data_IF_687197851005
#
_entry.id   IF_687197851005
#
_cell.length_a   1.000
_cell.length_b   1.000
_cell.length_c   1.000
_cell.angle_alpha   90.00
_cell.angle_beta   90.00
_cell.angle_gamma   90.00
#
_symmetry.space_group_name_H-M   'P 1'
#
loop_
_entity.id
_entity.type
_entity.pdbx_description
1 polymer ?
#
# COMPACT_ATOMS: atom_id res chain seq x y z
N UNK A 1 -6.91 5.10 16.25
CA UNK A 1 -8.11 4.63 15.67
C UNK A 1 -8.14 3.71 14.44
N UNK A 2 -9.59 3.29 14.37
CA UNK A 2 -9.65 1.91 13.41
C UNK A 2 -10.71 1.86 12.74
N UNK A 3 -10.17 1.95 11.41
CA UNK A 3 -10.53 2.22 9.93
C UNK A 3 -10.97 1.14 9.32
N UNK A 4 -12.60 0.30 8.91
CA UNK A 4 -12.44 -0.45 8.36
C UNK A 4 -12.69 -0.17 6.21
N UNK A 5 -12.68 -0.90 5.43
CA UNK A 5 -12.52 -0.89 4.34
C UNK A 5 -13.33 -2.00 3.46
N UNK A 6 -14.35 -2.20 3.09
CA UNK A 6 -15.05 -3.04 2.11
C UNK A 6 -15.48 -2.70 1.29
N UNK A 7 -15.31 -3.41 -0.39
CA UNK A 7 -15.41 -3.62 -1.67
C UNK A 7 -16.37 -4.72 -1.88
N UNK A 8 -16.91 -5.05 -3.00
CA UNK A 8 -17.56 -6.07 -3.39
C UNK A 8 -17.67 -5.54 -4.92
N UNK A 9 -17.46 -6.51 -6.13
CA UNK A 9 -17.98 -5.88 -7.41
C UNK A 9 -17.76 -7.81 -8.62
N UNK A 10 -18.57 -7.39 -9.12
CA UNK A 10 -18.58 -8.04 -10.80
C UNK A 10 -17.17 -8.06 -11.61
N UNK A 11 -16.62 -7.12 -11.27
CA UNK A 11 -15.44 -6.57 -12.30
C UNK A 11 -14.17 -6.02 -11.63
N UNK A 12 -13.19 -6.57 -11.63
CA UNK A 12 -11.76 -5.90 -10.94
C UNK A 12 -11.64 -4.47 -10.84
N UNK A 13 -12.51 -3.66 -12.68
CA UNK A 13 -12.39 -2.75 -12.56
C UNK A 13 -13.11 -1.97 -11.75
N UNK A 14 -14.00 -2.16 -11.17
CA UNK A 14 -15.86 -1.21 -10.68
C UNK A 14 -15.25 -1.87 -8.96
N UNK A 15 -14.95 -2.98 -8.47
CA UNK A 15 -14.24 -3.31 -7.46
C UNK A 15 -13.16 -1.95 -6.97
N UNK A 16 -12.24 -2.24 -7.51
CA UNK A 16 -10.79 -1.05 -7.75
C UNK A 16 -11.17 0.54 -7.39
N UNK A 17 -12.20 1.00 -8.37
CA UNK A 17 -12.68 1.86 -8.68
C UNK A 17 -13.58 2.16 -7.17
N UNK A 18 -14.41 1.90 -6.56
CA UNK A 18 -14.86 1.88 -5.47
C UNK A 18 -13.71 1.39 -4.20
N UNK A 19 -13.10 1.20 -4.10
CA UNK A 19 -12.00 0.79 -3.26
C UNK A 19 -11.24 2.35 -3.29
N UNK A 20 -10.78 3.15 -4.16
CA UNK A 20 -10.33 4.25 -4.71
C UNK A 20 -11.39 5.61 -4.18
N UNK A 21 -12.25 5.07 -4.07
CA UNK A 21 -13.26 6.32 -3.62
C UNK A 21 -13.87 6.34 -2.39
N UNK A 22 -13.72 5.00 -1.61
CA UNK A 22 -13.63 4.97 0.08
C UNK A 22 -12.65 5.21 0.50
N UNK A 23 -11.49 4.82 0.09
CA UNK A 23 -10.06 5.24 0.50
C UNK A 23 -9.67 6.68 0.56
N UNK A 24 -10.73 7.60 -0.07
CA UNK A 24 -10.47 9.51 0.05
C UNK A 24 -10.60 9.80 1.74
N UNK A 25 -11.48 8.89 2.17
CA UNK A 25 -11.39 9.04 3.84
C UNK A 25 -10.39 9.78 4.54
N UNK A 26 -9.26 8.49 3.79
CA UNK A 26 -7.24 8.56 4.58
C UNK A 26 -6.71 9.96 4.10
N UNK A 27 -7.25 10.60 3.16
CA UNK A 27 -6.62 11.90 2.92
C UNK A 27 -6.67 12.77 3.99
N UNK A 28 -8.26 13.02 4.18
CA UNK A 28 -8.76 13.64 5.49
C UNK A 28 -8.68 13.65 7.23
N UNK A 29 -8.01 12.02 6.98
CA UNK A 29 -7.79 11.63 8.69
C UNK A 29 -5.99 12.61 8.85
N UNK A 30 -6.20 12.42 10.26
CA UNK A 30 -5.06 12.82 11.01
C UNK A 30 -3.90 11.85 10.84
N UNK A 31 -3.15 11.31 11.03
CA UNK A 31 -2.29 10.20 11.68
C UNK A 31 -1.42 9.44 10.18
N UNK A 32 -0.74 8.33 10.52
CA UNK A 32 0.15 7.38 10.26
C UNK A 32 -0.91 6.10 10.22
N UNK A 33 -0.62 5.63 9.17
CA UNK A 33 -1.34 4.14 8.67
C UNK A 33 -0.23 3.23 10.12
N UNK A 34 -0.16 2.48 11.02
CA UNK A 34 0.85 1.68 12.41
C UNK A 34 0.67 0.37 12.13
N UNK A 35 -0.86 -0.14 11.49
CA UNK A 35 -1.04 -1.78 11.58
C UNK A 35 -2.07 -1.70 10.36
N UNK A 36 -1.77 -2.64 9.20
CA UNK A 36 -2.93 -2.93 8.37
C UNK A 36 -3.00 -4.42 7.92
N UNK A 37 -4.45 -4.80 7.42
CA UNK A 37 -4.37 -5.85 7.33
C UNK A 37 -5.26 -5.71 5.61
N UNK A 38 -4.98 -6.47 4.72
CA UNK A 38 -5.84 -6.29 3.36
C UNK A 38 -6.13 -7.82 3.49
N UNK A 39 -6.93 -8.30 2.92
CA UNK A 39 -7.91 -9.35 2.67
C UNK A 39 -8.65 -9.81 1.23
N UNK A 40 -7.77 -10.33 0.40
CA UNK A 40 -7.94 -10.34 -1.09
C UNK A 40 -9.00 -11.71 -1.40
N UNK A 41 -10.25 -11.82 -1.69
CA UNK A 41 -10.55 -12.59 -2.32
C UNK A 41 -11.51 -12.83 -3.46
N UNK A 42 -11.64 -13.87 -4.34
CA UNK A 42 -11.90 -14.46 -5.69
C UNK A 42 -12.77 -15.36 -5.72
N UNK A 43 -14.25 -15.00 -5.67
CA UNK A 43 -14.90 -16.11 -6.17
C UNK A 43 -16.16 -15.72 -6.94
N UNK A 44 -17.43 -15.38 -6.80
CA UNK A 44 -18.54 -14.97 -7.77
C UNK A 44 -18.12 -13.35 -8.15
N UNK A 45 -17.90 -13.12 -7.07
CA UNK A 45 -17.20 -11.57 -7.10
C UNK A 45 -15.77 -11.31 -6.41
N UNK A 46 -15.47 -10.58 -7.10
CA UNK A 46 -14.08 -10.03 -6.49
C UNK A 46 -14.77 -9.07 -5.20
N UNK A 47 -14.02 -9.52 -3.84
CA UNK A 47 -13.94 -8.38 -2.55
C UNK A 47 -12.67 -8.00 -2.33
N UNK A 48 -12.48 -7.02 -1.73
CA UNK A 48 -11.22 -6.60 -0.85
C UNK A 48 -12.11 -5.94 0.60
N UNK A 49 -11.10 -6.64 1.56
CA UNK A 49 -11.54 -6.29 2.70
C UNK A 49 -9.97 -5.91 3.31
N UNK A 50 -10.19 -4.48 4.32
CA UNK A 50 -9.17 -3.86 4.72
C UNK A 50 -9.65 -3.34 6.13
N UNK A 51 -8.60 -3.90 7.00
CA UNK A 51 -8.50 -3.35 8.44
C UNK A 51 -7.43 -2.12 8.75
N UNK A 52 -7.53 -0.87 9.18
CA UNK A 52 -6.22 -0.15 8.81
C UNK A 52 -6.43 0.97 10.32
N UNK A 53 -5.07 0.30 11.43
CA UNK A 53 -4.84 1.07 12.28
C UNK A 53 -3.82 2.37 12.71
N UNK A 54 -4.85 3.29 12.47
CA UNK A 54 -4.30 4.69 12.51
C UNK A 54 -3.58 5.30 13.97
N UNK A 55 -2.66 5.80 13.90
CA UNK A 55 -2.14 6.35 14.76
C UNK A 55 -2.22 7.77 14.65
N UNK A 56 -2.64 8.99 15.50
CA UNK A 56 -2.98 10.15 15.34
C UNK A 56 -1.64 10.96 15.97
N UNK A 57 -0.89 10.55 16.51
CA UNK A 57 0.57 11.24 17.02
C UNK A 57 1.14 11.79 15.53
N UNK A 58 1.47 10.73 14.69
CA UNK A 58 2.56 10.61 13.86
C UNK A 58 2.12 11.32 12.41
N UNK A 59 2.44 12.01 11.58
CA UNK A 59 2.07 12.80 10.88
C UNK A 59 3.18 12.03 9.57
N UNK A 60 1.96 11.47 8.60
CA UNK A 60 1.89 11.14 7.66
C UNK A 60 1.02 10.89 6.31
N UNK A 61 1.39 11.87 4.81
CA UNK A 61 0.53 11.04 3.84
C UNK A 61 0.09 9.60 3.65
N UNK A 62 -1.06 9.31 3.42
CA UNK A 62 -1.59 7.90 4.18
C UNK A 62 -2.58 7.57 2.96
N UNK A 63 -2.05 6.53 2.00
CA UNK A 63 -3.19 6.47 0.77
C UNK A 63 -2.57 4.58 0.39
N UNK A 64 -3.99 4.26 -0.58
CA UNK A 64 -3.40 2.90 -1.09
C UNK A 64 -3.51 2.84 -2.25
N UNK A 65 -2.49 1.80 -2.72
CA UNK A 65 -2.24 1.39 -3.95
C UNK A 65 -3.05 0.58 -4.28
N UNK A 66 -3.38 0.63 -5.31
CA UNK A 66 -4.54 -0.53 -5.78
C UNK A 66 -4.32 -0.48 -7.45
N UNK A 67 -3.76 -1.94 -8.28
CA UNK A 67 -3.69 -1.76 -9.48
C UNK A 67 -4.27 -3.24 -9.96
N UNK A 68 -4.33 -3.15 -10.94
CA UNK A 68 -4.29 -4.87 -11.57
C UNK A 68 -3.96 -4.73 -12.85
N UNK A 69 -3.93 -5.99 -13.61
CA UNK A 69 -3.63 -6.63 -14.98
C UNK A 69 -3.66 -7.43 -15.16
N UNK A 70 -4.29 -7.12 -16.73
CA UNK A 70 -5.07 -8.86 -17.98
C UNK A 70 -3.86 -8.96 -18.98
N UNK A 71 -3.61 -10.38 -19.52
CA UNK A 71 -3.03 -10.31 -20.56
C UNK A 71 -2.41 -11.52 -20.90
N UNK A 72 -1.11 -11.05 -21.11
CA UNK A 72 0.47 -12.05 -21.46
C UNK A 72 0.67 -10.92 -19.83
N UNK A 73 2.09 -12.29 -19.10
CA UNK A 73 2.71 -11.69 -18.11
C UNK A 73 2.45 -11.03 -16.92
N UNK A 74 0.58 -11.40 -16.63
CA UNK A 74 0.26 -10.30 -15.52
C UNK A 74 1.11 -10.18 -14.45
N UNK A 75 1.57 -11.10 -13.77
CA UNK A 75 2.31 -10.63 -12.57
C UNK A 75 3.71 -10.26 -13.23
N UNK A 76 4.12 -10.08 -13.95
CA UNK A 76 5.48 -9.17 -14.29
C UNK A 76 5.00 -7.46 -13.96
N UNK A 77 3.55 -7.49 -15.74
CA UNK A 77 3.25 -6.38 -15.39
C UNK A 77 2.99 -5.46 -14.30
N UNK A 78 2.08 -6.16 -13.21
CA UNK A 78 1.40 -5.44 -11.81
C UNK A 78 2.51 -5.47 -10.91
N UNK A 79 3.91 -6.02 -11.04
CA UNK A 79 5.12 -5.54 -10.44
C UNK A 79 5.19 -4.27 -10.86
N UNK A 80 5.60 -4.51 -11.80
CA UNK A 80 6.27 -2.66 -12.31
C UNK A 80 5.70 -1.85 -12.94
N UNK A 81 4.06 -2.33 -12.22
CA UNK A 81 2.99 -1.08 -12.32
C UNK A 81 3.09 -0.58 -10.67
N UNK A 82 3.16 -1.59 -10.20
CA UNK A 82 3.33 -1.52 -8.61
C UNK A 82 4.66 -0.61 -8.11
N UNK A 83 5.39 -1.01 -8.67
CA UNK A 83 6.85 -0.31 -8.27
C UNK A 83 6.87 0.93 -9.01
N UNK A 84 6.19 1.71 -9.83
CA UNK A 84 6.46 3.09 -10.11
C UNK A 84 5.18 3.88 -9.50
N UNK A 85 4.76 3.27 -8.27
CA UNK A 85 3.52 3.71 -7.21
C UNK A 85 4.10 4.46 -5.97
N UNK A 86 4.36 3.00 -5.73
CA UNK A 86 5.33 2.83 -4.17
C UNK A 86 6.80 3.41 -4.31
N UNK A 87 6.72 4.35 -5.19
CA UNK A 87 8.15 5.18 -4.89
C UNK A 87 8.24 6.14 -3.74
N UNK A 88 9.17 6.31 -2.86
CA UNK A 88 9.57 6.69 -1.44
C UNK A 88 8.58 6.93 -0.41
N UNK A 89 7.67 5.99 -0.30
CA UNK A 89 6.82 5.16 0.69
C UNK A 89 6.91 3.90 1.55
N UNK A 90 6.73 4.40 2.40
CA UNK A 90 6.46 2.60 3.06
C UNK A 90 5.76 1.79 3.69
N UNK A 91 5.56 0.80 2.69
CA UNK A 91 5.05 0.06 2.26
C UNK A 91 4.63 -0.56 4.00
N UNK A 92 3.00 -0.79 4.51
CA UNK A 92 2.52 -0.90 6.01
C UNK A 92 2.15 -2.21 5.18
N UNK A 93 1.31 -2.81 4.58
CA UNK A 93 0.67 -4.30 4.18
C UNK A 93 0.65 -4.06 2.89
N UNK A 94 0.82 -5.62 2.36
CA UNK A 94 0.72 -5.32 0.47
C UNK A 94 0.26 -6.94 0.14
N UNK A 95 -0.54 -7.01 -0.79
CA UNK A 95 -0.83 -8.38 -1.12
C UNK A 95 -1.32 -8.11 -2.43
N UNK A 96 -1.12 -9.41 -2.87
CA UNK A 96 -1.61 -9.75 -4.77
C UNK A 96 -2.80 -10.95 -4.51
N UNK A 97 -3.33 -11.04 -5.84
CA UNK A 97 -3.74 -12.32 -6.48
C UNK A 97 -4.03 -12.59 -7.18
N UNK A 98 -4.40 -13.50 -8.42
CA UNK A 98 -5.02 -13.57 -9.54
C UNK A 98 -6.22 -14.23 -9.48
N UNK A 99 -7.17 -13.39 -10.35
CA UNK A 99 -8.30 -13.59 -10.82
C UNK A 99 -8.44 -14.12 -12.14
N UNK A 100 -9.54 -15.32 -12.07
CA UNK A 100 -9.91 -16.05 -13.70
C UNK A 100 -11.14 -15.51 -13.68
N UNK A 101 -11.99 -14.19 -14.52
CA UNK A 101 -13.12 -14.31 -14.25
C UNK A 101 -13.73 -15.77 -14.62
N UNK A 102 -15.23 -15.99 -14.26
CA UNK A 102 -16.20 -16.97 -14.37
C UNK A 102 -16.49 -17.03 -15.97
N UNK A 103 -16.97 -15.82 -16.05
CA UNK A 103 -17.82 -15.83 -17.72
C UNK A 103 -16.57 -15.61 -19.11
N UNK A 104 -15.75 -14.45 -18.42
CA UNK A 104 -15.22 -13.83 -19.83
C UNK A 104 -13.71 -14.92 -19.54
N UNK A 105 -13.26 -15.50 -18.55
CA UNK A 105 -11.96 -16.59 -18.75
C UNK A 105 -10.65 -15.90 -18.51
N UNK A 106 -11.07 -14.15 -18.87
CA UNK A 106 -9.75 -13.69 -18.74
C UNK A 106 -9.26 -13.76 -17.33
N UNK A 107 -7.90 -13.91 -17.52
CA UNK A 107 -6.59 -13.58 -16.15
C UNK A 107 -6.21 -12.43 -16.14
N UNK A 108 -6.64 -11.93 -14.33
CA UNK A 108 -5.68 -10.91 -13.85
C UNK A 108 -5.34 -10.57 -13.00
N UNK A 109 -4.00 -10.03 -12.61
CA UNK A 109 -3.32 -9.87 -11.19
C UNK A 109 -4.25 -9.08 -10.25
N UNK A 110 -4.18 -8.72 -9.49
CA UNK A 110 -4.53 -7.42 -8.51
C UNK A 110 -3.41 -7.57 -7.17
N UNK A 111 -3.13 -6.20 -7.32
CA UNK A 111 -1.97 -5.49 -6.02
C UNK A 111 -2.48 -4.65 -5.27
N UNK A 112 -2.46 -4.50 -4.25
CA UNK A 112 -3.20 -3.78 -3.28
C UNK A 112 -2.28 -3.77 -2.24
N UNK A 113 -1.23 -2.13 -2.07
CA UNK A 113 -0.65 -2.26 -1.32
C UNK A 113 -1.19 -0.87 -0.20
N UNK A 114 -1.25 -0.93 1.46
CA UNK A 114 -1.17 -0.17 2.13
C UNK A 114 -0.07 0.88 2.31
N UNK A 115 0.10 2.21 2.37
CA UNK A 115 1.34 3.03 2.08
C UNK A 115 0.83 4.02 3.04
N UNK A 116 2.39 4.51 3.62
CA UNK A 116 2.50 5.77 4.39
C UNK A 116 3.68 6.29 3.56
N UNK A 117 3.65 7.30 3.48
CA UNK A 117 4.52 8.57 2.86
C UNK A 117 4.69 10.00 3.84
N UNK A 118 5.72 9.11 4.65
CA UNK A 118 6.72 10.45 5.35
C UNK A 118 6.42 11.92 5.00
N UNK A 119 6.12 13.09 5.73
CA UNK A 119 5.92 14.26 5.15
C UNK A 119 7.25 14.66 5.79
N UNK A 120 8.08 14.17 6.64
CA UNK A 120 9.25 14.55 6.53
C UNK A 120 10.15 14.03 5.69
N UNK A 121 10.99 14.22 4.85
CA UNK A 121 12.21 13.95 4.78
C UNK A 121 13.12 14.26 5.74
N UNK A 122 13.24 13.41 6.67
CA UNK A 122 14.36 12.96 7.87
C UNK A 122 15.73 13.79 6.64
N UNK A 123 15.45 15.26 7.02
CA UNK A 123 16.61 16.07 6.39
C UNK A 123 18.07 15.40 7.05
N UNK A 124 18.58 14.62 6.38
CA UNK A 124 20.28 14.39 7.18
C UNK A 124 20.86 15.63 7.30
N UNK A 125 20.39 16.78 6.08
CA UNK A 125 20.75 17.61 6.21
C UNK A 125 21.32 18.68 7.57
N UNK A 126 20.13 18.59 8.13
CA UNK A 126 19.88 19.03 9.68
C UNK A 126 20.69 18.21 10.31
N UNK A 127 21.50 17.46 10.39
CA UNK A 127 22.24 16.77 11.46
C UNK A 127 23.54 17.24 11.61
N UNK A 128 23.93 18.02 12.35
CA UNK A 128 25.86 18.31 12.73
C UNK A 128 26.06 17.03 12.23
N UNK A 129 27.65 17.70 11.76
CA UNK A 129 28.97 16.31 11.64
C UNK A 129 28.93 15.64 12.61
N UNK A 130 28.88 16.05 13.85
CA UNK A 130 28.88 15.00 14.96
C UNK A 130 27.62 14.26 14.85
N UNK A 131 26.66 14.22 14.69
CA UNK A 131 25.76 13.44 14.60
C UNK A 131 25.64 12.29 14.01
N UNK A 132 25.66 12.87 12.23
CA UNK A 132 26.66 12.05 11.63
C UNK A 132 27.46 10.84 11.42
N UNK A 133 28.41 11.30 12.25
CA UNK A 133 29.52 9.97 13.15
C UNK A 133 28.85 9.60 13.94
N UNK A 134 28.32 10.12 15.01
CA UNK A 134 27.64 8.98 15.45
C UNK A 134 26.84 7.93 15.06
N UNK A 135 25.99 8.72 14.53
CA UNK A 135 25.07 7.48 13.35
C UNK A 135 26.08 6.08 13.05
N UNK A 136 27.36 7.00 11.88
CA UNK A 136 28.24 5.83 11.66
C UNK A 136 29.13 4.83 12.02
N UNK A 137 29.51 5.65 13.56
CA UNK A 137 30.13 4.94 14.49
C UNK A 137 29.23 3.60 15.06
N UNK A 138 27.99 3.96 15.53
CA UNK A 138 26.99 3.11 15.95
C UNK A 138 26.49 1.86 15.06
N UNK A 139 26.94 2.41 13.56
CA UNK A 139 26.68 1.49 12.39
C UNK A 139 27.48 0.35 12.45
N UNK A 140 29.01 0.63 12.45
CA UNK A 140 30.22 0.41 12.67
C UNK A 140 30.44 -0.92 13.50
N UNK A 141 29.77 -0.30 14.98
CA UNK A 141 29.92 -1.39 16.13
C UNK A 141 29.05 -2.38 16.17
N UNK A 142 27.50 -2.34 15.36
CA UNK A 142 26.64 -3.21 15.12
C UNK A 142 27.45 -4.23 13.71
N UNK A 143 28.74 -4.16 12.96
CA UNK A 143 28.97 -4.75 12.35
C UNK A 143 30.26 -5.16 12.12
N UNK A 144 30.98 -5.33 13.73
CA UNK A 144 32.68 -5.93 14.31
C UNK A 144 31.75 -6.68 15.78
#
# INVERSE_FOLDING_TARGET
>A
MLVFIECEAVSVEGCLRELKEKAKILENMPGSIEKAKIELSFGAFMGIRMALNIDPTKIAEKYIIAEYTSGKDIIKRLQEEMQKKIRDTEVIDFTFGTYTMPVTRRKYAVGIAVVNKPKEKENFQNLSIEERRAILRKALELFG
#
